data_IF_390365583048
#
_entry.id   IF_390365583048
#
_cell.length_a   1.000
_cell.length_b   1.000
_cell.length_c   1.000
_cell.angle_alpha   90.00
_cell.angle_beta   90.00
_cell.angle_gamma   90.00
#
_symmetry.space_group_name_H-M   'P 1'
#
loop_
_entity.id
_entity.type
_entity.pdbx_description
1 polymer ?
#
# COMPACT_ATOMS: atom_id res chain seq x y z
N UNK A 1 -21.95 84.01 30.37
CA UNK A 1 -20.80 84.10 29.83
C UNK A 1 -20.21 83.16 29.44
N UNK A 2 -20.00 83.15 28.63
CA UNK A 2 -18.97 82.48 27.43
C UNK A 2 -18.34 81.73 28.02
N UNK A 3 -17.72 81.11 27.56
CA UNK A 3 -16.59 79.60 27.09
C UNK A 3 -16.53 78.72 26.01
N UNK A 4 -15.98 79.06 25.03
CA UNK A 4 -15.57 78.26 24.24
C UNK A 4 -15.11 76.49 24.35
N UNK A 5 -14.82 75.74 24.30
CA UNK A 5 -14.17 75.23 24.09
C UNK A 5 -13.77 73.83 22.73
N UNK A 6 -12.61 74.24 22.53
CA UNK A 6 -12.23 73.49 20.69
C UNK A 6 -11.67 72.11 21.04
N UNK A 7 -12.50 71.19 20.66
CA UNK A 7 -12.15 69.44 20.67
C UNK A 7 -11.77 69.69 19.40
N UNK A 8 -9.94 69.59 19.61
CA UNK A 8 -9.28 68.64 18.49
C UNK A 8 -9.08 67.47 18.49
N UNK A 9 -10.19 67.05 17.44
CA UNK A 9 -9.84 65.64 17.07
C UNK A 9 -8.55 65.09 16.59
N UNK A 10 -7.84 64.25 17.29
CA UNK A 10 -6.98 63.65 16.85
C UNK A 10 -7.55 62.24 16.28
N UNK A 11 -7.12 62.53 15.07
CA UNK A 11 -7.71 61.03 14.58
C UNK A 11 -6.40 59.72 14.59
N UNK A 12 -5.87 58.66 15.04
CA UNK A 12 -5.42 57.70 15.10
C UNK A 12 -5.51 56.99 14.19
N UNK A 13 -4.80 56.53 12.87
CA UNK A 13 -5.27 55.70 11.89
C UNK A 13 -4.14 54.21 12.51
N UNK A 14 -4.83 53.60 13.07
CA UNK A 14 -4.59 51.68 13.35
C UNK A 14 -4.41 51.16 12.35
N UNK A 15 -2.71 51.20 11.75
CA UNK A 15 -2.72 50.28 11.28
C UNK A 15 -2.35 48.85 11.22
N UNK A 16 -3.18 48.12 11.25
CA UNK A 16 -3.42 46.58 11.52
C UNK A 16 -2.74 45.58 10.64
N UNK A 17 -1.19 45.27 10.80
CA UNK A 17 -0.82 44.61 9.61
C UNK A 17 -1.53 42.81 10.27
N UNK A 18 -2.27 42.47 9.35
CA UNK A 18 -2.60 41.46 8.97
C UNK A 18 -1.69 40.49 8.70
N UNK A 19 -0.85 39.81 9.73
CA UNK A 19 0.16 38.61 9.83
C UNK A 19 -0.74 37.12 9.30
N UNK A 20 -0.71 37.13 7.86
CA UNK A 20 -1.32 35.95 7.34
C UNK A 20 -0.49 34.95 7.80
N UNK A 21 -1.22 33.88 8.77
CA UNK A 21 -0.34 32.81 8.73
C UNK A 21 -0.53 31.56 7.87
N UNK A 22 0.01 31.57 6.85
CA UNK A 22 0.07 30.77 5.97
C UNK A 22 -0.40 29.10 6.93
N UNK A 23 -1.46 28.68 6.92
CA UNK A 23 -2.07 27.83 7.14
C UNK A 23 -1.72 26.65 5.85
N UNK A 24 0.39 25.79 5.99
CA UNK A 24 0.33 24.71 4.83
C UNK A 24 -0.80 23.48 5.18
N UNK A 25 -2.04 23.44 4.86
CA UNK A 25 -2.30 21.42 5.33
C UNK A 25 -1.78 20.98 4.70
N UNK A 26 -0.87 20.60 5.70
CA UNK A 26 -0.70 19.29 5.37
C UNK A 26 -1.69 18.20 4.89
N UNK A 27 -1.98 17.78 3.41
CA UNK A 27 -3.34 16.67 2.79
C UNK A 27 -2.57 15.70 3.61
N UNK A 28 -3.29 14.91 4.90
CA UNK A 28 -3.25 13.82 5.57
C UNK A 28 -3.55 13.19 4.40
N UNK A 29 -2.38 12.52 3.79
CA UNK A 29 -2.60 10.83 2.94
C UNK A 29 -3.77 10.10 3.33
N UNK A 30 -4.95 9.59 3.16
CA UNK A 30 -5.85 8.63 3.48
C UNK A 30 -4.99 7.60 2.97
N UNK A 31 -5.19 6.59 4.27
CA UNK A 31 -4.57 5.18 3.67
C UNK A 31 -5.57 5.05 2.31
N UNK A 32 -4.26 4.52 1.35
CA UNK A 32 -5.74 4.07 0.62
C UNK A 32 -5.63 2.78 0.51
N UNK A 33 -6.79 2.26 -0.04
CA UNK A 33 -7.92 0.40 -0.16
C UNK A 33 -6.75 -0.34 -0.86
N UNK A 34 -6.07 -1.78 0.47
CA UNK A 34 -5.94 -2.67 -0.27
C UNK A 34 -6.45 -3.15 -1.18
N UNK A 35 -6.04 -3.37 -2.33
CA UNK A 35 -6.51 -3.93 -3.37
C UNK A 35 -6.73 -5.37 -3.05
N UNK A 36 -7.65 -6.25 -3.26
CA UNK A 36 -8.20 -7.74 -2.97
C UNK A 36 -8.29 -8.14 -4.09
N UNK A 37 -7.99 -9.55 -4.08
CA UNK A 37 -8.81 -11.16 -4.91
C UNK A 37 -9.18 -11.94 -3.39
N UNK A 38 -10.25 -12.32 -4.21
CA UNK A 38 -10.85 -13.49 -3.51
C UNK A 38 -10.85 -15.16 -4.38
N UNK A 39 -9.98 -15.97 -3.76
CA UNK A 39 -10.03 -17.44 -4.63
C UNK A 39 -10.77 -17.95 -4.05
N UNK A 40 -11.67 -17.68 -3.57
CA UNK A 40 -13.12 -18.35 -3.07
C UNK A 40 -13.06 -19.78 -2.74
N UNK A 41 -12.12 -20.16 -2.23
CA UNK A 41 -11.45 -22.10 -1.73
C UNK A 41 -11.61 -21.84 -0.07
N UNK A 42 -11.43 -20.97 0.68
CA UNK A 42 -11.47 -21.08 2.46
C UNK A 42 -11.28 -19.84 3.08
N UNK A 43 -10.95 -19.78 3.94
CA UNK A 43 -11.19 -18.55 5.17
C UNK A 43 -9.92 -17.71 5.37
N UNK A 44 -8.81 -18.62 4.86
CA UNK A 44 -7.09 -17.89 5.13
C UNK A 44 -6.89 -16.86 3.70
N UNK A 45 -6.02 -15.90 4.42
CA UNK A 45 -5.97 -14.08 3.64
C UNK A 45 -4.19 -14.36 3.80
N UNK A 46 -3.97 -13.65 3.14
CA UNK A 46 -2.24 -12.98 3.31
C UNK A 46 -2.28 -11.60 2.39
N UNK A 47 -1.83 -10.79 3.47
CA UNK A 47 -1.45 -9.31 2.56
C UNK A 47 0.16 -9.33 2.25
N UNK A 48 0.13 -8.83 0.96
CA UNK A 48 1.50 -8.15 1.08
C UNK A 48 1.81 -7.17 0.66
N UNK A 49 3.18 -7.09 1.05
CA UNK A 49 3.91 -5.25 1.07
C UNK A 49 5.23 -5.86 0.12
N UNK A 50 4.75 -5.36 -1.46
CA UNK A 50 6.19 -5.12 -2.45
C UNK A 50 7.15 -3.94 -1.99
N UNK A 51 8.32 -4.35 -1.67
CA UNK A 51 9.93 -3.29 -1.37
C UNK A 51 10.66 -3.74 -2.80
N UNK A 52 11.25 -2.57 -2.91
CA UNK A 52 12.70 -2.71 -4.05
C UNK A 52 13.96 -2.89 -2.11
N UNK A 53 14.95 -3.07 -3.16
CA UNK A 53 16.01 -3.94 -2.29
C UNK A 53 16.38 -2.75 -0.88
N UNK A 54 16.05 -1.61 -1.00
CA UNK A 54 16.28 -0.36 -0.43
C UNK A 54 15.21 -0.38 0.66
N UNK A 55 13.97 -1.37 0.68
CA UNK A 55 13.20 -0.93 1.56
C UNK A 55 11.88 -0.04 1.14
N UNK A 56 11.87 0.87 0.13
CA UNK A 56 10.93 1.33 -0.40
C UNK A 56 9.64 1.10 -1.37
N UNK A 57 8.23 1.10 -0.64
CA UNK A 57 7.39 0.41 -1.16
C UNK A 57 7.26 0.34 -2.62
N UNK A 58 6.54 -0.53 -3.53
CA UNK A 58 6.95 -0.61 -5.14
C UNK A 58 4.88 -0.87 -5.23
N UNK A 59 4.65 0.68 -5.38
CA UNK A 59 3.23 0.74 -5.95
C UNK A 59 3.38 -0.03 -7.57
N UNK A 60 1.60 -0.18 -7.86
CA UNK A 60 1.76 -1.01 -9.54
C UNK A 60 2.43 -2.51 -9.58
N UNK A 61 2.78 -2.84 -8.42
CA UNK A 61 3.32 -4.01 -9.44
C UNK A 61 1.99 -5.28 -9.11
N UNK A 62 2.52 -6.11 -10.15
CA UNK A 62 1.69 -7.51 -10.02
C UNK A 62 2.06 -8.75 -9.31
N UNK A 63 1.36 -9.33 -7.97
CA UNK A 63 1.01 -9.91 -7.72
C UNK A 63 0.27 -11.16 -8.06
N UNK A 64 0.86 -12.59 -8.25
CA UNK A 64 0.49 -13.84 -9.02
C UNK A 64 0.54 -14.86 -7.76
N UNK A 65 -0.48 -15.39 -7.82
CA UNK A 65 -0.83 -17.63 -7.10
C UNK A 65 -1.38 -18.06 -8.63
N UNK A 66 -0.51 -18.96 -8.69
CA UNK A 66 -1.18 -20.15 -9.59
C UNK A 66 -1.26 -21.47 -8.73
N UNK A 67 -1.97 -21.68 -8.24
CA UNK A 67 -2.62 -22.83 -7.39
C UNK A 67 -3.24 -24.08 -7.97
N UNK A 68 -2.87 -25.23 -7.95
CA UNK A 68 -3.38 -26.20 -8.06
C UNK A 68 -4.02 -27.13 -6.60
N UNK A 69 -5.35 -27.33 -6.79
CA UNK A 69 -6.02 -27.70 -5.61
C UNK A 69 -7.23 -28.85 -5.63
N UNK A 70 -7.80 -29.49 -5.29
CA UNK A 70 -8.74 -30.50 -5.43
C UNK A 70 -7.90 -31.97 -5.18
N UNK A 71 -9.14 -32.88 -5.64
CA UNK A 71 -8.53 -34.59 -5.70
C UNK A 71 -7.01 -34.56 -6.78
N UNK A 72 -6.23 -34.77 -6.57
CA UNK A 72 -4.99 -35.17 -7.21
C UNK A 72 -4.26 -33.44 -8.02
N UNK A 73 -4.85 -32.49 -7.52
CA UNK A 73 -4.24 -31.36 -8.41
C UNK A 73 -5.26 -30.99 -9.22
N UNK A 74 -5.81 -31.38 -9.71
CA UNK A 74 -6.72 -31.81 -11.51
C UNK A 74 -7.24 -30.16 -11.84
N UNK A 75 -7.72 -29.41 -10.20
CA UNK A 75 -8.60 -27.84 -10.83
C UNK A 75 -7.27 -26.71 -10.39
N UNK A 76 -6.89 -26.25 -11.25
CA UNK A 76 -6.35 -24.46 -11.02
C UNK A 76 -7.13 -23.70 -11.01
N UNK A 77 -6.14 -22.55 -10.19
CA UNK A 77 -6.32 -21.14 -9.82
C UNK A 77 -5.41 -20.62 -9.98
N UNK A 78 -5.75 -19.58 -10.76
CA UNK A 78 -4.73 -17.97 -11.00
C UNK A 78 -5.17 -16.92 -10.44
N UNK A 79 -4.64 -16.49 -9.52
CA UNK A 79 -5.68 -14.78 -9.36
C UNK A 79 -4.37 -14.21 -9.50
N UNK A 80 -4.83 -13.17 -9.68
CA UNK A 80 -3.50 -11.66 -9.63
C UNK A 80 -4.08 -10.64 -9.05
N UNK A 81 -3.69 -9.59 -8.77
CA UNK A 81 -3.37 -8.45 -8.12
C UNK A 81 -2.75 -7.35 -8.15
N UNK A 82 -2.86 -6.30 -8.61
CA UNK A 82 -1.48 -5.21 -8.54
C UNK A 82 -2.05 -3.98 -7.37
N UNK A 83 -0.55 -3.84 -6.53
CA UNK A 83 -0.41 -3.09 -5.52
C UNK A 83 -0.83 -1.97 -5.63
N UNK A 84 -1.21 -1.12 -4.50
CA UNK A 84 -1.71 0.11 -4.17
C UNK A 84 -0.56 0.65 -4.21
N UNK A 85 -0.28 2.14 -4.05
CA UNK A 85 0.41 2.89 -3.85
C UNK A 85 1.81 3.11 -2.84
N UNK A 86 1.45 2.41 -1.91
CA UNK A 86 1.79 1.68 -0.60
C UNK A 86 2.73 0.54 -0.66
N UNK A 87 2.52 -0.27 -2.16
CA UNK A 87 3.07 -1.45 -2.44
C UNK A 87 1.98 -2.87 -1.55
N UNK A 88 0.79 -2.43 -1.48
CA UNK A 88 0.20 -3.76 -0.81
C UNK A 88 -0.70 -4.17 -1.82
N UNK A 89 -0.90 -5.36 -1.08
CA UNK A 89 -1.97 -6.50 -1.79
C UNK A 89 -2.60 -7.00 -0.83
N UNK A 90 -3.45 -8.04 -1.69
CA UNK A 90 -4.17 -8.30 -0.10
C UNK A 90 -5.02 -9.95 -1.45
N UNK A 91 -4.71 -11.37 -0.88
CA UNK A 91 -5.29 -12.44 -1.41
C UNK A 91 -6.16 -12.71 0.00
N UNK A 92 -7.46 -12.93 -0.41
CA UNK A 92 -8.53 -13.48 0.43
C UNK A 92 -9.25 -15.08 0.01
N UNK A 93 -9.95 -15.55 0.74
CA UNK A 93 -10.77 -16.95 0.22
C UNK A 93 -9.27 -18.45 -0.07
N UNK A 94 -8.66 -18.30 0.61
CA UNK A 94 -7.27 -19.50 0.24
C UNK A 94 -7.62 -20.57 1.05
N UNK A 95 -7.46 -21.30 0.57
CA UNK A 95 -7.30 -23.06 1.50
C UNK A 95 -6.54 -23.34 2.38
N UNK A 96 -7.23 -23.70 3.52
CA UNK A 96 -6.64 -23.63 5.07
C UNK A 96 -5.45 -25.32 5.05
N UNK A 97 -6.24 -26.62 4.06
CA UNK A 97 -5.86 -27.68 4.17
C UNK A 97 -4.75 -27.84 3.17
N UNK A 98 -3.75 -27.26 2.51
CA UNK A 98 -3.22 -27.32 1.65
C UNK A 98 -1.82 -28.10 2.39
N UNK A 99 -1.34 -29.30 1.94
CA UNK A 99 -0.38 -30.05 2.80
C UNK A 99 1.03 -29.18 2.23
N UNK A 100 0.93 -28.50 0.85
CA UNK A 100 1.71 -27.74 0.74
C UNK A 100 1.91 -26.39 0.85
N UNK A 101 2.49 -25.32 1.01
CA UNK A 101 2.48 -23.77 1.16
C UNK A 101 2.29 -23.62 -0.23
N UNK A 102 1.62 -22.20 -0.21
CA UNK A 102 1.54 -21.27 -1.61
C UNK A 102 2.78 -20.00 -1.78
N UNK A 103 2.78 -20.37 -3.00
CA UNK A 103 4.18 -20.10 -3.50
C UNK A 103 3.45 -18.55 -4.60
N UNK A 104 3.73 -17.43 -3.91
CA UNK A 104 3.59 -16.24 -5.12
C UNK A 104 4.73 -15.65 -5.66
N UNK A 105 4.06 -15.12 -6.65
CA UNK A 105 5.16 -14.36 -7.79
C UNK A 105 4.82 -12.57 -7.65
N UNK A 106 5.96 -11.99 -7.61
CA UNK A 106 5.60 -10.89 -7.93
C UNK A 106 6.43 -10.06 -8.97
N UNK A 107 6.02 -9.10 -9.99
CA UNK A 107 6.70 -8.50 -10.89
C UNK A 107 5.99 -6.77 -10.79
N UNK A 108 7.38 -6.45 -11.71
CA UNK A 108 7.39 -5.03 -11.86
C UNK A 108 8.37 -4.54 -12.83
N UNK A 109 8.34 -4.08 -14.10
CA UNK A 109 8.98 -3.81 -14.88
C UNK A 109 9.90 -4.90 -14.60
N UNK A 110 11.27 -4.87 -15.02
CA UNK A 110 12.44 -5.87 -15.10
C UNK A 110 12.78 -6.39 -13.60
N UNK A 111 11.85 -5.92 -12.41
CA UNK A 111 12.16 -6.44 -10.99
C UNK A 111 10.67 -7.98 -11.27
N UNK A 112 11.64 -8.90 -10.27
CA UNK A 112 10.64 -9.96 -9.88
C UNK A 112 10.85 -10.15 -8.12
N UNK A 113 10.43 -11.10 -7.72
CA UNK A 113 10.29 -11.48 -6.62
C UNK A 113 9.09 -12.54 -5.97
N UNK A 114 9.57 -13.48 -5.08
CA UNK A 114 8.69 -14.92 -4.73
C UNK A 114 8.66 -14.08 -2.95
N UNK A 115 7.01 -14.94 -2.51
CA UNK A 115 7.20 -14.99 -1.31
C UNK A 115 6.39 -16.54 -0.79
N UNK A 116 6.51 -17.26 -0.28
CA UNK A 116 6.37 -18.74 0.21
C UNK A 116 5.07 -18.41 1.51
N UNK A 117 3.62 -18.64 1.75
CA UNK A 117 2.77 -19.21 2.18
C UNK A 117 2.78 -20.02 2.80
N UNK A 118 2.29 -20.33 4.16
CA UNK A 118 1.45 -21.00 4.44
C UNK A 118 0.28 -21.25 5.57
N UNK A 119 -0.68 -21.22 5.22
CA UNK A 119 -1.97 -21.11 5.62
C UNK A 119 -2.20 -21.74 7.07
N UNK A 120 -2.04 -23.23 6.75
CA UNK A 120 -1.82 -24.36 8.35
C UNK A 120 -1.42 -23.52 9.16
N UNK A 121 -0.03 -22.71 8.81
CA UNK A 121 0.43 -22.18 10.08
C UNK A 121 0.14 -20.64 10.70
N UNK A 122 -0.41 -20.07 9.31
CA UNK A 122 -0.78 -18.91 9.89
C UNK A 122 -2.20 -18.58 8.88
N UNK A 123 -3.46 -18.60 9.51
CA UNK A 123 -4.13 -17.98 8.22
C UNK A 123 -4.91 -17.02 7.30
N UNK A 124 -3.96 -15.98 8.90
CA UNK A 124 -4.52 -14.38 8.29
C UNK A 124 -2.36 -14.01 8.34
N UNK A 125 -1.92 -13.90 7.58
CA UNK A 125 -0.65 -13.61 7.54
C UNK A 125 -0.11 -12.06 6.69
N UNK A 126 0.74 -11.67 7.42
CA UNK A 126 1.52 -10.31 6.34
C UNK A 126 2.75 -10.53 5.93
N UNK A 127 3.04 -10.61 4.51
CA UNK A 127 4.40 -10.92 4.50
C UNK A 127 5.17 -9.35 3.26
N UNK A 128 6.21 -9.54 3.91
CA UNK A 128 7.25 -8.77 2.70
C UNK A 128 7.75 -9.20 1.17
N UNK A 129 7.31 -8.84 0.47
CA UNK A 129 7.95 -9.76 -0.97
C UNK A 129 9.04 -8.27 -1.41
N UNK A 130 10.39 -8.98 -1.75
CA UNK A 130 11.62 -8.00 -2.01
C UNK A 130 11.35 -8.24 -3.49
N UNK A 131 11.30 -7.10 -4.45
CA UNK A 131 11.29 -7.18 -5.90
C UNK A 131 12.90 -6.94 -6.30
N UNK A 132 13.52 -7.09 -7.26
CA UNK A 132 14.97 -7.43 -7.59
C UNK A 132 15.00 -7.70 -8.81
N UNK A 133 15.79 -6.91 -9.50
CA UNK A 133 16.41 -6.93 -10.95
C UNK A 133 17.11 -8.35 -10.83
N UNK A 134 16.51 -9.41 -11.52
CA UNK A 134 17.48 -10.76 -11.76
C UNK A 134 19.00 -10.60 -12.13
N UNK A 135 19.78 -11.72 -11.23
CA UNK A 135 20.77 -10.98 -11.45
C UNK A 135 21.54 -12.00 -12.55
N UNK A 136 22.21 -10.77 -13.41
CA UNK A 136 22.38 -11.57 -15.18
C UNK A 136 23.83 -12.55 -14.85
N UNK A 137 23.34 -13.59 -15.59
CA UNK A 137 24.31 -14.41 -15.78
C UNK A 137 25.76 -13.97 -15.84
N UNK A 138 26.88 -14.28 -15.35
CA UNK A 138 28.05 -14.11 -15.68
C UNK A 138 28.48 -14.76 -16.87
N UNK A 139 28.29 -13.55 -18.06
CA UNK A 139 29.43 -14.77 -18.85
C UNK A 139 28.23 -14.63 -20.15
N UNK A 140 27.84 -13.93 -20.45
CA UNK A 140 27.17 -13.93 -22.17
C UNK A 140 27.98 -12.23 -22.87
#
# INVERSE_FOLDING_TARGET
MHSRHIFTLASTLLVLLATGFGQSTAKSAQPQPVPAVDGELGACSVEFTTIDGNGNPIGGATVRLHLAYGFAGVRRLDLEVTTNTEGKARFTGLPDNLKKGLFFRGFKDDMEGTAFYEPKKNCKAQHTMVLEKPATPPGQ
#
